data_IF_432092400595
#
_entry.id   IF_432092400595
#
_cell.length_a   1.000
_cell.length_b   1.000
_cell.length_c   1.000
_cell.angle_alpha   90.00
_cell.angle_beta   90.00
_cell.angle_gamma   90.00
#
_symmetry.space_group_name_H-M   'P 1'
#
loop_
_entity.id
_entity.type
_entity.pdbx_description
1 polymer ?
#
# COMPACT_ATOMS: atom_id res chain seq x y z
N UNK A 1 9.00 -17.86 40.90
CA UNK A 1 7.78 -17.38 41.30
C UNK A 1 7.32 -16.20 39.75
N UNK A 2 6.73 -16.63 39.14
CA UNK A 2 6.54 -15.26 37.55
C UNK A 2 5.51 -14.77 38.25
N UNK A 3 6.06 -13.69 38.33
CA UNK A 3 4.56 -12.51 38.48
C UNK A 3 3.93 -12.02 37.40
N UNK A 4 2.89 -12.83 37.32
CA UNK A 4 2.36 -13.09 35.49
C UNK A 4 0.84 -13.01 35.55
N UNK A 5 0.51 -12.69 34.50
CA UNK A 5 -1.11 -12.94 34.41
C UNK A 5 -1.31 -14.41 34.45
N UNK A 6 -2.32 -14.84 35.07
CA UNK A 6 -2.84 -16.47 34.66
C UNK A 6 -2.69 -16.26 33.30
N UNK A 7 -2.86 -17.81 32.70
CA UNK A 7 -2.80 -18.03 31.05
C UNK A 7 -4.22 -17.62 30.66
N UNK A 8 -5.23 -18.22 31.42
CA UNK A 8 -6.84 -18.29 31.12
C UNK A 8 -7.36 -16.76 31.39
N UNK A 9 -6.89 -15.84 32.50
CA UNK A 9 -7.11 -14.56 32.52
C UNK A 9 -6.34 -13.99 31.37
N UNK A 10 -5.20 -13.87 31.01
CA UNK A 10 -4.49 -13.34 29.92
C UNK A 10 -5.30 -13.61 28.17
N UNK A 11 -5.50 -14.63 28.47
CA UNK A 11 -6.37 -15.11 26.85
C UNK A 11 -7.70 -14.44 26.84
N UNK A 12 -8.65 -14.29 27.80
CA UNK A 12 -9.96 -13.80 28.25
C UNK A 12 -9.10 -11.69 28.01
N UNK A 13 -8.57 -11.45 28.46
CA UNK A 13 -8.25 -10.16 28.39
C UNK A 13 -7.56 -9.98 26.91
N UNK A 14 -6.70 -11.03 26.19
CA UNK A 14 -6.32 -10.69 25.41
C UNK A 14 -7.24 -10.54 23.99
N UNK A 15 -8.19 -11.47 24.24
CA UNK A 15 -9.64 -11.88 23.00
C UNK A 15 -10.52 -9.97 23.30
N UNK A 16 -10.81 -10.09 24.26
CA UNK A 16 -11.63 -8.43 24.93
C UNK A 16 -10.74 -7.38 24.53
N UNK A 17 -9.79 -7.08 24.43
CA UNK A 17 -8.50 -5.75 23.71
C UNK A 17 -8.58 -6.02 22.38
N UNK A 18 -8.53 -7.02 21.97
CA UNK A 18 -8.23 -7.13 20.62
C UNK A 18 -9.64 -7.40 19.62
N UNK A 19 -10.53 -7.62 20.53
CA UNK A 19 -12.41 -7.16 20.05
C UNK A 19 -12.99 -6.08 19.79
N UNK A 20 -12.51 -4.86 20.83
CA UNK A 20 -12.25 -3.61 20.97
C UNK A 20 -11.62 -2.42 19.69
N UNK A 21 -10.46 -3.53 19.39
CA UNK A 21 -9.48 -3.19 18.43
C UNK A 21 -9.96 -3.45 17.03
N UNK A 22 -10.31 -4.56 17.18
CA UNK A 22 -10.83 -5.49 15.58
C UNK A 22 -11.72 -4.21 15.20
N UNK A 23 -12.90 -3.49 16.31
CA UNK A 23 -14.27 -3.17 16.13
C UNK A 23 -13.58 -1.96 15.42
N UNK A 24 -13.13 -0.90 15.76
CA UNK A 24 -12.34 0.15 15.15
C UNK A 24 -11.24 -0.17 13.63
N UNK A 25 -10.58 -1.51 13.58
CA UNK A 25 -10.45 -1.07 12.08
C UNK A 25 -11.86 -1.43 11.44
N UNK A 26 -12.65 -2.20 11.69
CA UNK A 26 -13.79 -2.53 10.56
C UNK A 26 -14.25 -1.02 10.37
N UNK A 27 -14.44 -0.24 11.55
CA UNK A 27 -15.15 1.20 11.36
C UNK A 27 -14.25 2.15 10.25
N UNK A 28 -12.46 2.28 10.73
CA UNK A 28 -11.85 2.48 9.54
C UNK A 28 -12.35 2.06 8.27
N UNK A 29 -12.14 0.33 7.85
CA UNK A 29 -12.43 -0.07 6.98
C UNK A 29 -13.10 0.36 6.14
N UNK A 30 -14.41 0.43 6.70
CA UNK A 30 -15.76 1.36 6.25
C UNK A 30 -15.23 2.90 5.59
N UNK A 31 -14.88 3.49 6.87
CA UNK A 31 -14.14 4.97 6.53
C UNK A 31 -13.28 5.25 4.80
N UNK A 32 -12.55 3.91 4.83
CA UNK A 32 -11.90 3.44 4.03
C UNK A 32 -12.41 3.46 2.63
N UNK A 33 -13.43 2.24 2.00
CA UNK A 33 -13.87 2.37 1.32
C UNK A 33 -15.07 3.23 0.62
N UNK A 34 -15.14 3.96 1.59
CA UNK A 34 -16.29 5.70 1.74
C UNK A 34 -15.23 5.95 1.04
N UNK A 35 -14.18 6.38 1.57
CA UNK A 35 -13.36 7.59 0.94
C UNK A 35 -12.80 7.24 -0.85
N UNK A 36 -12.51 5.85 -0.85
CA UNK A 36 -12.31 5.33 -2.07
C UNK A 36 -13.05 5.63 -3.22
N UNK A 37 -14.46 5.33 -2.65
CA UNK A 37 -15.67 4.85 -3.83
C UNK A 37 -16.59 6.03 -3.43
N UNK A 38 -16.34 6.92 -2.59
CA UNK A 38 -17.48 8.28 -3.13
C UNK A 38 -16.84 9.43 -3.89
N UNK A 39 -17.80 9.31 -4.88
CA UNK A 39 -17.90 10.44 -6.02
C UNK A 39 -16.51 10.25 -7.21
N UNK A 40 -15.81 9.45 -7.01
CA UNK A 40 -14.92 8.32 -8.11
C UNK A 40 -15.70 8.16 -9.27
N UNK A 41 -14.98 8.33 -10.41
CA UNK A 41 -15.47 7.04 -11.82
C UNK A 41 -14.80 6.42 -11.23
N UNK A 42 -15.42 4.99 -11.66
CA UNK A 42 -14.78 3.71 -11.30
C UNK A 42 -13.23 3.27 -12.13
N UNK A 43 -12.63 4.17 -12.73
CA UNK A 43 -11.74 3.94 -13.36
C UNK A 43 -10.73 4.68 -12.82
N UNK A 44 -10.72 5.48 -11.87
CA UNK A 44 -9.70 6.34 -10.45
C UNK A 44 -9.99 5.19 -9.01
N UNK A 45 -10.18 4.36 -9.17
CA UNK A 45 -9.76 3.44 -8.19
C UNK A 45 -9.02 2.95 -7.93
N UNK A 46 -7.69 2.93 -7.35
CA UNK A 46 -6.74 2.10 -7.53
C UNK A 46 -7.58 0.90 -6.78
N UNK A 47 -7.21 -0.17 -7.57
CA UNK A 47 -7.70 -1.63 -7.41
C UNK A 47 -6.98 -2.20 -6.09
N UNK A 48 -5.13 -2.33 -6.70
CA UNK A 48 -4.66 -2.73 -5.92
C UNK A 48 -4.48 -2.28 -4.22
N UNK A 49 -4.63 -1.51 -4.11
CA UNK A 49 -4.85 -0.61 -2.87
C UNK A 49 -6.08 -1.27 -1.58
N UNK A 50 -7.44 -1.51 -2.51
CA UNK A 50 -8.60 -2.16 -2.12
C UNK A 50 -7.98 -3.37 -1.96
N UNK A 51 -8.01 -4.40 -3.05
CA UNK A 51 -7.28 -5.51 -2.47
C UNK A 51 -6.91 -5.82 -1.44
N UNK A 52 -5.51 -5.02 -0.92
CA UNK A 52 -4.64 -5.18 -0.14
C UNK A 52 -5.82 -5.09 1.45
N UNK A 53 -6.47 -3.88 1.18
CA UNK A 53 -7.44 -3.06 2.05
C UNK A 53 -8.14 -4.81 2.73
N UNK A 54 -8.51 -4.94 1.87
CA UNK A 54 -9.56 -6.44 1.75
C UNK A 54 -8.72 -7.58 2.80
N UNK A 55 -7.87 -7.83 2.09
CA UNK A 55 -6.93 -8.97 3.06
C UNK A 55 -6.63 -8.53 4.14
N UNK A 56 -6.14 -7.35 4.58
CA UNK A 56 -5.64 -6.94 6.15
C UNK A 56 -7.15 -7.56 7.14
N UNK A 57 -8.11 -7.01 6.03
CA UNK A 57 -9.68 -7.57 6.99
C UNK A 57 -9.92 -8.27 6.87
N UNK A 58 -9.86 -9.61 6.18
CA UNK A 58 -9.99 -10.63 6.25
C UNK A 58 -9.17 -11.64 7.18
N UNK A 59 -7.82 -11.63 6.83
CA UNK A 59 -7.12 -11.63 8.04
C UNK A 59 -6.61 -11.59 9.28
N UNK A 60 -7.46 -10.22 9.35
CA UNK A 60 -7.78 -9.65 10.87
C UNK A 60 -8.84 -10.52 11.56
N UNK A 61 -9.70 -10.83 10.54
CA UNK A 61 -11.17 -11.38 10.97
C UNK A 61 -11.15 -12.66 10.73
N UNK A 62 -10.20 -13.63 10.40
CA UNK A 62 -9.48 -15.27 10.47
C UNK A 62 -8.94 -15.19 12.08
N UNK A 63 -8.07 -14.33 12.34
CA UNK A 63 -7.13 -14.45 13.25
C UNK A 63 -8.12 -14.03 15.10
N UNK A 64 -9.15 -12.75 14.74
CA UNK A 64 -10.30 -13.08 15.69
C UNK A 64 -10.99 -14.29 16.47
N UNK A 65 -11.45 -14.94 14.91
CA UNK A 65 -12.06 -16.03 15.11
C UNK A 65 -11.27 -17.00 15.01
N UNK A 66 -10.19 -17.64 15.15
CA UNK A 66 -8.94 -18.50 16.23
C UNK A 66 -9.26 -17.64 17.15
N UNK A 67 -8.99 -16.83 17.71
CA UNK A 67 -8.83 -16.52 19.02
C UNK A 67 -10.35 -16.93 20.15
N UNK A 68 -11.47 -16.68 19.23
CA UNK A 68 -12.07 -16.40 19.98
C UNK A 68 -13.05 -18.31 20.01
N UNK A 69 -12.63 -18.86 19.22
CA UNK A 69 -13.01 -20.34 19.73
C UNK A 69 -11.29 -21.42 20.30
N UNK A 70 -10.46 -20.36 20.31
CA UNK A 70 -9.06 -21.00 21.30
C UNK A 70 -10.24 -20.76 22.67
N UNK A 71 -10.12 -19.51 23.03
CA UNK A 71 -10.45 -19.02 24.48
C UNK A 71 -12.00 -19.97 24.71
N UNK A 72 -12.82 -20.50 24.02
CA UNK A 72 -14.13 -21.54 24.28
C UNK A 72 -13.44 -22.65 24.66
N UNK A 73 -12.71 -23.17 23.59
CA UNK A 73 -12.07 -24.47 23.45
C UNK A 73 -11.25 -24.74 24.99
N UNK A 74 -10.47 -23.71 25.30
CA UNK A 74 -9.80 -23.74 26.32
C UNK A 74 -10.86 -23.35 28.04
N UNK A 75 -11.67 -22.42 27.67
CA UNK A 75 -12.02 -21.91 29.07
C UNK A 75 -13.45 -22.81 29.33
N UNK A 76 -13.80 -23.61 27.96
CA UNK A 76 -15.34 -24.29 28.46
C UNK A 76 -15.38 -25.95 28.09
N UNK A 77 -15.01 -25.76 26.96
CA UNK A 77 -14.78 -27.29 26.46
C UNK A 77 -14.03 -27.91 27.54
N UNK A 78 -12.70 -27.55 27.08
CA UNK A 78 -11.52 -28.64 27.68
C UNK A 78 -11.09 -28.46 29.27
N UNK A 79 -12.42 -27.67 29.97
CA UNK A 79 -12.41 -27.06 31.42
C UNK A 79 -11.60 -28.08 32.17
N UNK A 80 -12.32 -29.52 32.10
CA UNK A 80 -12.01 -30.70 32.99
C UNK A 80 -11.21 -31.73 32.40
N UNK A 81 -10.46 -31.56 30.84
CA UNK A 81 -10.12 -32.28 30.46
C UNK A 81 -8.32 -32.29 31.11
N UNK A 82 -7.87 -31.32 31.46
CA UNK A 82 -6.31 -31.30 31.75
C UNK A 82 -6.15 -31.22 33.43
N UNK A 83 -5.36 -31.91 33.65
CA UNK A 83 -5.24 -32.44 35.34
C UNK A 83 -4.78 -31.10 35.73
N UNK A 84 -4.17 -29.85 35.55
CA UNK A 84 -4.24 -28.84 35.84
C UNK A 84 -5.00 -27.38 35.37
N UNK A 85 -6.09 -28.05 34.77
CA UNK A 85 -7.44 -27.05 34.11
C UNK A 85 -7.26 -26.61 33.30
N UNK A 86 -7.41 -24.82 32.49
CA UNK A 86 -7.57 -24.26 31.17
C UNK A 86 -6.34 -23.81 31.03
N UNK A 87 -5.17 -23.87 31.70
CA UNK A 87 -4.06 -23.06 31.87
C UNK A 87 -2.95 -23.98 31.73
N UNK A 88 -3.21 -25.26 31.37
CA UNK A 88 -2.10 -26.30 31.19
C UNK A 88 -2.69 -26.15 29.06
N UNK A 89 -3.95 -26.25 28.75
CA UNK A 89 -4.28 -26.00 27.58
C UNK A 89 -3.60 -24.99 26.69
N UNK A 90 -3.91 -23.57 27.75
CA UNK A 90 -3.61 -22.65 26.99
C UNK A 90 -1.30 -22.67 26.92
N UNK A 91 -1.25 -23.47 27.75
CA UNK A 91 0.37 -23.90 27.99
C UNK A 91 0.83 -24.24 26.62
N UNK A 92 0.22 -25.17 26.57
CA UNK A 92 0.16 -26.07 24.53
C UNK A 92 0.42 -25.15 24.01
N UNK A 93 1.51 -24.41 23.09
CA UNK A 93 1.98 -24.26 22.02
C UNK A 93 1.47 -24.93 20.73
N UNK A 94 1.99 -26.15 21.05
CA UNK A 94 2.36 -26.95 20.05
C UNK A 94 0.22 -27.30 19.21
N UNK A 95 -0.52 -26.36 19.96
CA UNK A 95 -2.23 -26.86 19.38
C UNK A 95 -2.39 -26.06 18.03
N UNK A 96 -2.61 -26.80 16.76
CA UNK A 96 -3.24 -26.11 15.78
C UNK A 96 -3.71 -25.28 15.74
N UNK A 97 -4.38 -24.80 16.17
CA UNK A 97 -5.47 -23.27 16.74
C UNK A 97 -3.83 -22.55 17.12
N UNK A 98 -3.42 -22.33 17.73
CA UNK A 98 -2.25 -21.74 17.96
C UNK A 98 -0.87 -21.58 16.99
N UNK A 99 -0.88 -22.25 16.00
CA UNK A 99 0.10 -22.57 14.96
C UNK A 99 -0.59 -21.77 14.07
N UNK A 100 -1.98 -21.82 13.52
CA UNK A 100 -2.59 -21.18 12.21
C UNK A 100 -2.91 -19.60 12.92
N UNK A 101 -3.26 -19.52 14.20
CA UNK A 101 -3.27 -17.83 14.62
C UNK A 101 -1.80 -17.37 14.50
N UNK A 102 -0.71 -17.78 14.62
CA UNK A 102 0.56 -17.50 14.69
C UNK A 102 1.18 -16.89 12.70
N UNK A 103 0.13 -18.30 12.38
CA UNK A 103 0.28 -17.93 10.60
C UNK A 103 -0.54 -16.83 9.71
N UNK A 104 -1.39 -16.49 10.42
CA UNK A 104 -2.04 -15.29 10.04
C UNK A 104 -1.47 -14.30 10.62
N UNK A 105 -0.89 -13.82 11.76
CA UNK A 105 -0.07 -13.11 11.95
C UNK A 105 1.10 -12.58 11.09
N UNK A 106 1.97 -13.97 10.87
CA UNK A 106 3.20 -13.60 9.81
C UNK A 106 2.28 -13.44 8.72
N UNK A 107 1.57 -13.57 7.73
CA UNK A 107 1.04 -13.19 6.87
C UNK A 107 0.24 -12.04 6.73
N UNK A 108 -0.29 -11.42 7.57
CA UNK A 108 -0.87 -10.21 7.93
C UNK A 108 0.64 -9.26 8.18
N UNK A 109 1.85 -9.28 8.99
CA UNK A 109 2.87 -8.45 8.68
C UNK A 109 3.64 -8.11 7.60
N UNK A 110 3.48 -9.65 6.38
CA UNK A 110 4.13 -9.46 5.66
C UNK A 110 3.41 -8.59 4.09
N UNK A 111 2.22 -9.05 4.47
CA UNK A 111 0.93 -8.12 3.67
C UNK A 111 1.02 -6.45 3.99
N UNK A 112 1.56 -5.95 5.67
CA UNK A 112 1.68 -4.58 5.53
C UNK A 112 3.12 -4.06 5.33
N UNK A 113 3.93 -4.80 5.55
CA UNK A 113 5.23 -4.41 5.46
C UNK A 113 5.55 -3.97 4.29
N UNK A 114 5.67 -5.50 3.44
CA UNK A 114 5.32 -5.49 1.58
C UNK A 114 4.86 -3.71 1.29
N UNK A 115 3.36 -3.72 1.77
CA UNK A 115 3.06 -2.59 0.77
C UNK A 115 3.33 -0.80 1.53
N UNK A 116 4.36 -0.56 2.64
CA UNK A 116 5.14 0.13 2.78
C UNK A 116 6.32 0.47 2.10
N UNK A 117 6.69 -0.90 1.92
CA UNK A 117 7.81 -0.76 0.93
C UNK A 117 7.36 -0.61 -0.37
N UNK A 118 6.35 -1.07 -0.96
CA UNK A 118 6.15 -1.10 -2.49
C UNK A 118 5.55 0.89 -2.85
N UNK A 119 5.02 1.42 -1.22
CA UNK A 119 4.82 2.65 -1.16
C UNK A 119 5.95 3.51 -1.64
N UNK A 120 7.27 3.29 -0.99
CA UNK A 120 8.54 3.34 -1.05
C UNK A 120 9.13 3.39 -2.26
N UNK A 121 9.03 2.52 -3.26
CA UNK A 121 9.26 2.10 -4.24
C UNK A 121 8.67 3.02 -5.22
N UNK A 122 7.29 3.36 -5.15
CA UNK A 122 6.95 4.33 -6.26
C UNK A 122 6.81 5.44 -5.77
N UNK A 123 7.09 6.30 -4.87
CA UNK A 123 7.68 7.56 -4.40
C UNK A 123 8.88 7.72 -4.71
N UNK A 124 10.15 6.82 -4.86
CA UNK A 124 11.65 6.92 -4.96
C UNK A 124 11.84 6.87 -6.58
N UNK A 125 10.97 5.88 -7.04
CA UNK A 125 11.55 5.59 -8.49
C UNK A 125 12.63 5.30 -8.80
N UNK A 126 13.78 4.85 -7.72
CA UNK A 126 14.70 4.16 -7.77
C UNK A 126 15.00 2.57 -6.77
N UNK A 127 14.78 1.74 -7.54
CA UNK A 127 15.11 -0.08 -7.10
C UNK A 127 15.77 0.12 -5.65
N UNK A 128 17.28 1.14 -5.91
CA UNK A 128 18.54 1.16 -4.98
C UNK A 128 18.48 1.27 -3.56
N UNK A 129 17.13 2.05 -3.41
CA UNK A 129 17.21 2.80 -1.90
C UNK A 129 16.41 1.69 -1.29
N UNK A 130 15.24 0.72 -2.15
CA UNK A 130 14.06 -0.10 -1.62
C UNK A 130 14.79 -1.35 -1.60
N UNK A 131 16.20 -2.00 -1.81
CA UNK A 131 17.22 -3.21 -1.48
C UNK A 131 17.25 -3.24 -0.20
N UNK A 132 17.44 -2.58 0.84
CA UNK A 132 17.55 -2.42 2.22
C UNK A 132 16.42 -3.28 2.66
N UNK A 133 14.98 -2.54 2.75
CA UNK A 133 13.82 -2.96 3.30
C UNK A 133 13.60 -4.24 2.62
N UNK A 134 13.51 -4.25 1.12
CA UNK A 134 13.53 -5.94 1.02
C UNK A 134 14.17 -7.10 1.23
N UNK A 135 15.23 -6.71 1.63
CA UNK A 135 16.35 -7.69 2.50
C UNK A 135 15.66 -8.04 4.09
N UNK A 136 15.63 -6.78 4.93
CA UNK A 136 14.77 -6.85 5.95
C UNK A 136 13.42 -7.60 5.93
N UNK A 137 12.24 -7.31 4.98
CA UNK A 137 11.49 -8.11 4.92
C UNK A 137 11.55 -9.46 4.31
N UNK A 138 12.55 -10.17 3.46
CA UNK A 138 12.88 -11.00 3.19
C UNK A 138 13.14 -11.99 4.73
N UNK A 139 13.99 -11.55 5.25
CA UNK A 139 14.55 -11.75 6.69
C UNK A 139 12.91 -12.01 7.82
N UNK A 140 12.02 -11.13 7.57
CA UNK A 140 10.57 -11.37 8.52
C UNK A 140 9.72 -12.81 7.78
N UNK A 141 9.74 -13.06 6.25
CA UNK A 141 9.51 -14.38 5.52
C UNK A 141 10.25 -15.17 6.62
N UNK A 142 11.22 -15.62 6.36
CA UNK A 142 12.26 -16.55 7.13
C UNK A 142 11.81 -16.97 8.43
N UNK A 143 12.38 -15.63 9.37
CA UNK A 143 12.27 -16.25 10.33
C UNK A 143 11.07 -16.42 11.21
N UNK A 144 9.70 -15.38 10.41
CA UNK A 144 8.33 -16.13 10.52
C UNK A 144 7.74 -17.26 10.24
N UNK A 145 8.29 -18.07 9.05
CA UNK A 145 8.20 -19.32 8.71
C UNK A 145 8.68 -20.29 9.85
N UNK A 146 10.26 -19.94 9.89
CA UNK A 146 10.27 -21.16 10.82
C UNK A 146 10.20 -20.74 12.50
N UNK A 147 9.78 -19.79 12.49
CA UNK A 147 9.09 -19.17 13.77
C UNK A 147 8.05 -20.52 14.28
N UNK A 148 7.09 -19.73 13.02
CA UNK A 148 6.03 -20.96 13.19
C UNK A 148 5.77 -22.52 13.00
N UNK A 149 7.01 -23.06 12.04
CA UNK A 149 7.52 -24.16 12.17
C UNK A 149 8.02 -25.10 13.59
N UNK A 150 8.64 -24.05 14.11
CA UNK A 150 9.02 -24.13 15.48
C UNK A 150 8.23 -24.78 16.82
N UNK A 151 7.23 -23.79 16.26
CA UNK A 151 5.81 -23.95 17.41
C UNK A 151 5.40 -25.01 16.81
N UNK A 152 5.32 -25.68 16.22
CA UNK A 152 4.19 -26.88 15.90
C UNK A 152 5.33 -27.74 16.46
N UNK A 153 6.43 -27.93 16.25
CA UNK A 153 7.01 -28.99 16.91
C UNK A 153 7.64 -28.94 18.01
N UNK A 154 6.62 -27.99 19.03
CA UNK A 154 7.62 -27.45 20.59
C UNK A 154 6.64 -28.54 21.08
N UNK A 155 5.92 -29.18 20.64
CA UNK A 155 4.86 -30.33 21.57
C UNK A 155 5.64 -31.73 21.63
N UNK A 156 6.68 -31.82 21.08
CA UNK A 156 7.65 -32.79 20.65
C UNK A 156 8.52 -33.13 22.48
N UNK A 157 8.35 -32.26 23.17
CA UNK A 157 9.11 -31.65 24.68
C UNK A 157 10.72 -31.76 24.63
N UNK A 158 10.98 -31.31 23.38
CA UNK A 158 12.71 -31.43 23.39
C UNK A 158 12.78 -30.00 23.26
N UNK A 159 14.10 -29.81 24.23
CA UNK A 159 13.73 -28.70 25.13
C UNK A 159 14.76 -27.84 23.59
N UNK A 160 15.66 -28.51 22.48
CA UNK A 160 16.21 -27.79 21.75
C UNK A 160 15.92 -26.55 21.01
N UNK A 161 14.36 -27.09 20.69
CA UNK A 161 13.16 -26.55 19.64
C UNK A 161 12.75 -25.22 20.51
N UNK A 162 12.58 -25.47 22.09
CA UNK A 162 12.34 -24.50 22.56
C UNK A 162 13.27 -23.40 22.60
N UNK A 163 14.91 -23.30 22.55
CA UNK A 163 15.67 -22.16 22.46
C UNK A 163 15.94 -22.02 21.12
N UNK A 164 15.99 -22.84 20.00
CA UNK A 164 15.52 -22.10 18.58
C UNK A 164 14.47 -20.97 18.43
N UNK A 165 13.40 -21.55 18.85
CA UNK A 165 11.81 -20.97 18.84
C UNK A 165 12.04 -19.45 19.40
N UNK A 166 12.76 -19.47 20.31
CA UNK A 166 13.25 -17.84 21.03
C UNK A 166 13.99 -17.08 20.35
N UNK A 167 14.96 -17.82 19.80
CA UNK A 167 16.06 -17.04 18.92
C UNK A 167 15.13 -16.45 17.73
N UNK A 168 14.36 -17.51 17.32
CA UNK A 168 13.82 -16.95 15.55
C UNK A 168 12.16 -15.90 15.73
N UNK A 169 11.84 -16.17 17.09
CA UNK A 169 10.71 -15.17 17.68
C UNK A 169 11.38 -13.74 17.83
N UNK A 170 12.76 -13.66 18.13
CA UNK A 170 13.25 -12.47 18.83
C UNK A 170 13.78 -11.80 17.27
N UNK A 171 14.18 -12.79 16.51
CA UNK A 171 14.71 -12.28 15.48
C UNK A 171 13.39 -11.69 14.63
N UNK A 172 12.58 -12.44 14.44
CA UNK A 172 11.61 -11.86 14.16
C UNK A 172 10.55 -10.72 14.29
N UNK A 173 10.62 -10.55 15.41
CA UNK A 173 10.07 -9.06 16.00
C UNK A 173 11.49 -8.13 15.54
N UNK A 174 12.78 -8.15 16.22
CA UNK A 174 13.80 -7.11 15.77
C UNK A 174 13.52 -6.79 14.09
N UNK A 175 13.39 -7.88 13.46
CA UNK A 175 13.46 -7.80 11.51
C UNK A 175 12.42 -6.98 11.65
N UNK A 176 10.78 -7.20 11.72
CA UNK A 176 9.91 -6.41 11.32
C UNK A 176 10.09 -4.77 11.96
N UNK A 177 10.24 -4.80 13.06
CA UNK A 177 10.91 -3.33 13.94
C UNK A 177 11.57 -2.63 13.20
N UNK A 178 12.87 -3.07 12.49
CA UNK A 178 13.33 -2.47 11.50
C UNK A 178 13.12 -2.71 10.15
N UNK A 179 12.55 -2.72 9.68
CA UNK A 179 11.90 -3.05 8.52
C UNK A 179 10.99 -2.16 8.57
N UNK A 180 9.96 -1.88 9.48
CA UNK A 180 8.86 -0.88 9.79
C UNK A 180 9.33 0.58 9.56
N UNK A 181 10.33 0.49 10.53
CA UNK A 181 10.79 2.14 10.93
C UNK A 181 11.62 2.26 9.45
N UNK A 182 12.41 1.78 9.02
CA UNK A 182 13.34 2.03 7.53
C UNK A 182 12.25 2.07 6.43
N UNK A 183 11.86 1.17 6.38
CA UNK A 183 10.85 2.10 4.84
C UNK A 183 9.83 3.29 5.30
N UNK A 184 9.02 3.00 6.41
CA UNK A 184 8.27 4.34 6.88
C UNK A 184 8.73 5.46 6.84
N UNK A 185 10.55 5.32 7.51
CA UNK A 185 11.33 6.57 7.70
C UNK A 185 11.95 7.08 6.31
N UNK A 186 12.26 6.46 5.41
CA UNK A 186 12.29 6.82 4.40
C UNK A 186 11.67 6.76 3.45
N UNK A 187 10.37 6.75 3.23
CA UNK A 187 8.98 7.04 2.76
C UNK A 187 8.72 8.31 3.55
N UNK A 188 8.84 8.86 4.91
CA UNK A 188 8.52 10.18 5.29
C UNK A 188 9.39 11.00 4.96
N UNK A 189 10.86 10.69 4.79
CA UNK A 189 11.91 11.71 4.39
C UNK A 189 11.85 11.93 2.79
N UNK A 190 11.44 11.17 2.04
CA UNK A 190 11.54 11.33 1.06
C UNK A 190 10.31 12.26 0.68
N UNK A 191 8.98 12.30 0.90
CA UNK A 191 7.67 12.83 0.89
C UNK A 191 8.30 14.87 1.24
N UNK A 192 9.29 14.64 2.57
CA UNK A 192 9.61 15.74 2.99
C UNK A 192 10.70 16.63 2.05
N UNK A 193 11.18 15.90 1.47
CA UNK A 193 11.98 16.40 0.60
C UNK A 193 11.58 16.89 -1.25
N UNK A 194 10.45 16.16 -1.54
CA UNK A 194 9.94 16.50 -2.50
C UNK A 194 9.36 17.90 -2.12
N UNK A 195 8.42 18.30 -0.93
CA UNK A 195 7.91 19.16 -0.50
C UNK A 195 9.27 20.39 -0.27
N UNK A 196 10.35 20.37 0.26
CA UNK A 196 11.16 21.26 0.94
C UNK A 196 11.39 21.92 -0.93
N UNK A 197 11.77 21.15 -2.36
CA UNK A 197 11.92 21.42 -3.28
C UNK A 197 10.99 22.37 -3.87
N UNK A 198 9.80 22.17 -3.74
CA UNK A 198 8.57 22.82 -4.51
C UNK A 198 8.34 23.82 -3.83
N UNK A 199 8.51 24.13 -2.29
CA UNK A 199 8.36 25.31 -1.66
C UNK A 199 8.85 27.01 -2.01
N UNK A 200 9.86 26.77 -3.00
CA UNK A 200 10.60 27.63 -3.78
C UNK A 200 9.88 28.67 -4.45
N UNK A 201 8.78 27.97 -5.04
CA UNK A 201 8.08 28.56 -5.88
C UNK A 201 6.60 29.31 -6.41
N UNK A 202 5.82 29.13 -5.13
CA UNK A 202 4.57 29.30 -4.89
C UNK A 202 4.12 28.70 -3.47
N UNK A 203 3.46 29.72 -2.62
CA UNK A 203 2.60 29.96 -1.52
C UNK A 203 1.55 29.07 -1.21
N UNK A 204 1.89 27.50 -1.56
CA UNK A 204 1.16 26.41 -1.57
C UNK A 204 1.40 26.19 -0.25
N UNK A 205 0.83 26.61 1.32
CA UNK A 205 0.48 25.78 2.22
C UNK A 205 0.67 24.73 2.27
N UNK A 206 1.91 24.08 2.57
CA UNK A 206 2.27 23.05 4.06
C UNK A 206 1.19 21.73 4.09
N UNK A 207 0.59 21.57 2.67
CA UNK A 207 -0.33 20.63 2.49
C UNK A 207 -0.28 18.76 2.79
N UNK A 208 1.66 18.82 2.43
CA UNK A 208 1.73 17.24 2.42
C UNK A 208 2.07 16.58 3.93
N UNK A 209 2.49 17.73 5.02
CA UNK A 209 3.20 17.90 6.09
C UNK A 209 2.04 16.80 7.00
N UNK A 210 1.13 17.07 7.24
CA UNK A 210 0.01 16.05 7.67
C UNK A 210 -0.21 15.04 6.94
N UNK A 211 0.47 14.43 5.80
CA UNK A 211 0.19 13.32 5.29
C UNK A 211 1.38 12.04 6.05
N UNK A 212 2.52 13.36 6.21
CA UNK A 212 4.02 12.80 6.75
C UNK A 212 3.89 12.60 8.24
N UNK A 213 3.34 13.19 9.10
CA UNK A 213 2.52 13.31 10.13
C UNK A 213 1.84 11.60 10.71
N UNK A 214 0.60 11.77 9.83
CA UNK A 214 0.01 10.28 9.96
C UNK A 214 0.79 8.93 9.81
N UNK A 215 1.57 9.23 8.79
CA UNK A 215 2.61 7.64 8.10
C UNK A 215 3.37 7.69 9.54
N UNK A 216 4.06 8.68 10.01
CA UNK A 216 5.10 8.86 11.15
C UNK A 216 4.19 7.92 12.57
N UNK A 217 3.55 8.61 12.58
CA UNK A 217 2.31 8.15 13.90
C UNK A 217 2.23 6.67 13.77
N UNK A 218 1.25 6.46 12.60
CA UNK A 218 0.98 5.20 12.32
C UNK A 218 2.29 3.99 12.45
N UNK A 219 3.31 4.54 12.09
CA UNK A 219 4.65 3.45 12.10
C UNK A 219 5.20 3.68 13.31
N UNK A 220 5.21 4.80 14.19
CA UNK A 220 5.61 4.86 15.93
C UNK A 220 4.44 3.89 16.80
N UNK A 221 3.31 4.18 16.61
CA UNK A 221 2.32 3.06 16.67
C UNK A 221 2.61 1.42 17.09
N UNK A 222 2.76 1.14 15.41
CA UNK A 222 3.13 -0.57 15.08
C UNK A 222 4.57 -0.97 15.86
N UNK A 223 5.51 -0.09 15.35
CA UNK A 223 6.70 -0.45 16.31
C UNK A 223 6.78 0.06 17.93
N UNK A 224 5.72 0.15 18.66
CA UNK A 224 5.76 0.62 19.91
C UNK A 224 5.23 -0.45 20.25
N UNK A 225 4.17 -1.39 19.39
CA UNK A 225 3.43 -2.49 19.56
C UNK A 225 4.68 -3.34 19.74
N UNK A 226 5.12 -4.25 18.68
CA UNK A 226 6.21 -4.88 18.57
C UNK A 226 7.20 -4.78 19.59
N UNK A 227 7.73 -3.43 19.95
CA UNK A 227 8.74 -3.26 20.78
C UNK A 227 8.40 -4.00 22.18
N UNK A 228 7.07 -3.82 22.49
CA UNK A 228 6.33 -4.15 24.11
C UNK A 228 6.33 -5.87 23.74
N UNK A 229 5.61 -6.36 22.35
CA UNK A 229 5.68 -7.94 22.49
C UNK A 229 7.10 -8.37 22.83
N UNK A 230 7.72 -7.50 22.37
CA UNK A 230 9.52 -8.12 22.23
C UNK A 230 10.12 -8.22 23.84
N UNK A 231 9.55 -6.79 24.25
CA UNK A 231 10.28 -7.02 25.91
C UNK A 231 9.44 -8.45 26.52
N UNK A 232 8.17 -8.32 26.49
CA UNK A 232 7.09 -9.23 27.22
C UNK A 232 8.21 -10.08 26.92
N UNK A 233 8.24 -10.66 25.54
CA UNK A 233 8.70 -11.80 25.57
C UNK A 233 10.64 -12.31 26.16
N UNK A 234 11.20 -11.26 26.17
CA UNK A 234 12.50 -11.97 26.76
C UNK A 234 12.58 -11.94 28.00
N UNK A 235 11.66 -11.44 28.20
CA UNK A 235 11.33 -11.16 29.95
C UNK A 235 10.48 -12.57 30.62
N UNK A 236 10.01 -13.41 29.21
CA UNK A 236 8.95 -14.42 29.97
C UNK A 236 7.77 -14.14 30.45
N UNK A 237 7.08 -12.90 30.12
CA UNK A 237 5.20 -12.55 30.88
C UNK A 237 4.75 -13.34 29.51
N UNK A 238 4.07 -13.89 29.76
CA UNK A 238 2.17 -14.52 29.25
C UNK A 238 1.73 -13.42 28.70
N UNK A 239 1.91 -11.67 29.08
CA UNK A 239 1.55 -10.57 28.62
C UNK A 239 1.79 -10.68 27.00
N UNK A 240 2.79 -11.06 26.89
CA UNK A 240 3.38 -11.13 25.50
C UNK A 240 1.87 -11.57 24.74
N UNK A 241 1.65 -12.53 23.88
CA UNK A 241 0.40 -13.05 23.35
C UNK A 241 -0.54 -12.17 23.30
N UNK A 242 -1.02 -11.33 24.32
CA UNK A 242 -1.48 -10.36 24.25
C UNK A 242 -1.22 -9.00 23.71
N UNK A 243 -0.44 -9.02 23.75
CA UNK A 243 0.00 -7.85 23.27
C UNK A 243 0.69 -7.98 21.23
N UNK A 244 1.11 -9.09 21.25
CA UNK A 244 0.56 -9.71 19.73
C UNK A 244 -0.66 -9.69 18.96
N UNK A 245 -1.74 -10.38 20.04
CA UNK A 245 -3.44 -9.92 19.59
C UNK A 245 -3.56 -8.66 19.14
N UNK A 246 -3.20 -7.77 20.09
CA UNK A 246 -3.87 -6.62 19.71
C UNK A 246 -3.07 -5.76 18.61
N UNK A 247 -1.64 -6.40 18.02
CA UNK A 247 -0.78 -5.99 17.04
C UNK A 247 -1.77 -6.44 15.72
N UNK A 248 -2.50 -7.05 15.66
CA UNK A 248 -3.11 -7.40 14.28
C UNK A 248 -3.97 -6.62 14.07
N UNK A 249 -5.06 -5.99 14.55
CA UNK A 249 -5.88 -5.23 14.59
C UNK A 249 -5.17 -3.82 14.21
N UNK A 250 -4.16 -3.39 15.21
CA UNK A 250 -3.44 -2.38 15.10
C UNK A 250 -2.86 -1.89 13.80
N UNK A 251 -2.13 -3.33 13.31
CA UNK A 251 -1.61 -3.15 11.92
C UNK A 251 -2.59 -2.43 10.29
N UNK A 252 -3.94 -2.90 10.59
CA UNK A 252 -5.22 -2.75 9.72
C UNK A 252 -5.22 -0.82 10.02
N UNK A 253 -5.91 -0.61 11.24
CA UNK A 253 -5.52 0.31 11.56
C UNK A 253 -5.07 1.70 10.61
N UNK A 254 -3.72 1.08 11.25
CA UNK A 254 -2.37 2.28 10.80
C UNK A 254 -2.54 2.43 9.29
N UNK A 255 -2.42 0.86 8.46
CA UNK A 255 -3.25 0.72 7.19
C UNK A 255 -4.27 2.04 6.86
N UNK A 256 -5.56 1.66 7.26
CA UNK A 256 -6.54 2.68 6.98
C UNK A 256 -6.15 3.75 7.31
N UNK A 257 -5.59 4.41 8.38
CA UNK A 257 -5.78 5.81 9.12
C UNK A 257 -4.69 6.30 7.67
N UNK A 258 -3.23 5.91 6.98
CA UNK A 258 -2.72 6.44 5.98
C UNK A 258 -3.63 6.72 4.91
N UNK A 259 -4.66 5.74 4.21
CA UNK A 259 -5.36 5.48 3.41
C UNK A 259 -6.17 6.66 3.12
N UNK A 260 -7.22 6.92 4.59
CA UNK A 260 -8.12 7.68 4.65
C UNK A 260 -7.16 9.46 4.30
N UNK A 261 -6.15 9.44 5.04
CA UNK A 261 -5.49 10.63 4.99
C UNK A 261 -5.07 11.01 3.49
N UNK A 262 -4.45 9.92 2.74
CA UNK A 262 -4.03 10.01 1.11
C UNK A 262 -5.13 10.35 0.26
N UNK A 263 -6.61 9.80 0.72
CA UNK A 263 -7.39 10.40 0.26
C UNK A 263 -8.50 11.72 0.51
N UNK A 264 -8.48 12.23 1.63
CA UNK A 264 -8.66 13.54 2.13
C UNK A 264 -7.84 15.08 1.45
N UNK A 265 -6.73 14.06 1.25
CA UNK A 265 -5.63 15.15 0.29
C UNK A 265 -5.59 15.61 -0.85
N UNK A 266 -6.14 14.60 -1.47
CA UNK A 266 -6.39 14.03 -2.81
C UNK A 266 -7.87 15.31 -3.43
N UNK A 267 -8.73 15.05 -2.05
CA UNK A 267 -9.49 15.73 -2.42
C UNK A 267 -9.67 17.27 -2.00
N UNK A 268 -8.83 17.45 -1.32
CA UNK A 268 -8.44 19.38 -1.08
C UNK A 268 -7.91 19.85 -2.53
N UNK A 269 -6.52 19.08 -2.73
CA UNK A 269 -6.09 19.37 -4.28
C UNK A 269 -6.99 19.48 -5.21
N UNK A 270 -7.83 18.61 -5.38
CA UNK A 270 -8.93 18.71 -6.70
C UNK A 270 -9.98 19.77 -6.35
N UNK A 271 -10.31 20.34 -5.32
CA UNK A 271 -11.07 21.39 -4.72
C UNK A 271 -10.65 22.78 -5.17
N UNK A 272 -8.99 23.20 -4.58
CA UNK A 272 -8.44 23.99 -4.87
C UNK A 272 -8.23 24.10 -6.58
N UNK A 273 -7.89 23.50 -7.06
CA UNK A 273 -7.51 23.49 -8.78
C UNK A 273 -9.11 23.82 -9.46
N UNK A 274 -10.01 23.63 -8.78
CA UNK A 274 -11.34 23.70 -9.35
C UNK A 274 -11.55 25.36 -9.11
N UNK A 275 -11.32 25.68 -7.81
CA UNK A 275 -11.80 27.04 -7.29
C UNK A 275 -10.68 28.03 -8.07
N UNK A 276 -9.63 27.51 -8.18
CA UNK A 276 -8.98 28.67 -9.31
C UNK A 276 -8.69 28.56 -10.33
N UNK A 277 -9.22 28.25 -11.00
CA UNK A 277 -10.08 28.04 -12.51
C UNK A 277 -11.17 28.87 -12.61
N UNK A 278 -12.00 28.26 -11.34
CA UNK A 278 -13.43 29.74 -11.33
C UNK A 278 -13.66 31.05 -11.00
N UNK A 279 -12.38 31.33 -10.33
CA UNK A 279 -12.08 32.68 -9.32
C UNK A 279 -10.83 33.33 -10.37
N UNK A 280 -10.62 33.44 -11.43
CA UNK A 280 -10.24 34.50 -12.56
C UNK A 280 -11.17 35.24 -13.29
N UNK A 281 -11.99 36.27 -12.46
CA UNK A 281 -12.83 37.36 -13.16
C UNK A 281 -11.83 37.54 -14.55
N UNK A 282 -12.06 37.00 -15.80
CA UNK A 282 -12.00 37.77 -16.80
C UNK A 282 -12.38 39.58 -16.43
N UNK A 283 -11.26 39.77 -16.50
CA UNK A 283 -10.94 41.42 -15.80
C UNK A 283 -10.89 41.91 -17.77
N UNK A 284 -11.78 42.44 -18.26
CA UNK A 284 -12.16 43.32 -19.38
C UNK A 284 -11.46 44.24 -19.09
N UNK A 285 -9.81 44.27 -19.28
CA UNK A 285 -9.32 45.46 -19.62
C UNK A 285 -9.83 46.29 -21.02
N UNK A 286 -10.54 46.95 -21.11
CA UNK A 286 -11.01 48.05 -22.46
C UNK A 286 -10.22 47.68 -23.34
N UNK A 287 -10.00 47.06 -24.31
CA UNK A 287 -9.29 47.38 -25.03
C UNK A 287 -9.68 47.53 -26.50
N UNK A 288 -11.10 48.95 -26.17
CA UNK A 288 -11.15 49.45 -27.64
C UNK A 288 -10.10 50.03 -28.91
N UNK A 289 -8.84 50.04 -28.18
CA UNK A 289 -7.59 50.31 -29.17
C UNK A 289 -7.28 49.12 -29.80
N UNK A 290 -7.43 47.89 -29.74
CA UNK A 290 -6.63 46.46 -30.23
C UNK A 290 -8.18 46.13 -31.43
N UNK A 291 -9.53 46.27 -30.83
CA UNK A 291 -10.62 45.97 -32.49
C UNK A 291 -10.31 47.21 -33.82
N UNK A 292 -9.50 48.03 -33.41
CA UNK A 292 -9.54 48.85 -34.74
C UNK A 292 -8.32 48.24 -35.39
N UNK A 293 -7.29 47.51 -34.90
CA UNK A 293 -5.82 46.90 -35.43
C UNK A 293 -6.47 45.99 -35.93
N UNK A 294 -6.80 44.90 -35.40
CA UNK A 294 -7.28 43.50 -35.66
C UNK A 294 -8.46 43.58 -37.04
N UNK A 295 -8.70 44.63 -37.05
CA UNK A 295 -9.82 45.14 -38.16
C UNK A 295 -9.29 45.12 -39.43
N UNK A 296 -8.01 45.88 -39.68
CA UNK A 296 -6.61 46.65 -40.29
C UNK A 296 -6.42 45.55 -41.33
N UNK A 297 -6.26 43.81 -40.67
CA UNK A 297 -5.07 43.11 -41.19
C UNK A 297 -6.47 41.89 -40.73
N UNK A 298 -7.44 41.80 -41.45
CA UNK A 298 -8.74 40.63 -42.25
C UNK A 298 -8.39 40.47 -43.70
N UNK A 299 -7.28 39.44 -43.53
CA UNK A 299 -6.77 38.91 -44.91
C UNK A 299 -8.28 38.22 -45.97
N UNK A 300 -8.15 38.40 -46.67
CA UNK A 300 -9.61 37.98 -47.85
C UNK A 300 -9.43 36.67 -47.90
N UNK A 301 -10.16 35.50 -48.17
CA UNK A 301 -9.86 34.45 -48.71
C UNK A 301 -9.46 34.80 -50.05
N UNK A 302 -7.97 34.21 -50.40
CA UNK A 302 -7.64 34.09 -51.50
C UNK A 302 -8.44 32.92 -52.60
N UNK A 303 -8.80 33.47 -53.40
CA UNK A 303 -9.39 32.50 -54.78
C UNK A 303 -8.15 31.39 -55.72
N UNK A 304 -8.17 29.90 -55.72
CA UNK A 304 -7.11 29.10 -55.65
C UNK A 304 -7.73 29.27 -57.28
N UNK A 305 -7.40 30.08 -58.35
CA UNK A 305 -7.83 29.24 -59.65
C UNK A 305 -7.08 28.62 -60.15
N UNK A 306 -7.27 27.04 -60.39
CA UNK A 306 -5.99 25.84 -60.55
C UNK A 306 -6.51 25.26 -62.05
N UNK A 307 -5.79 25.85 -62.67
CA UNK A 307 -5.73 26.11 -64.60
C UNK A 307 -4.51 24.97 -64.63
N UNK A 308 -5.39 23.25 -65.19
CA UNK A 308 -4.85 22.30 -65.28
C UNK A 308 -3.96 22.48 -66.37
N UNK A 309 -2.75 22.41 -66.48
CA UNK A 309 -2.16 22.63 -68.16
C UNK A 309 -1.53 21.24 -68.59
N UNK A 310 -2.14 20.42 -69.51
CA UNK A 310 -1.88 19.51 -70.31
C UNK A 310 -0.76 19.61 -70.83
N UNK A 311 0.87 18.70 -70.46
CA UNK A 311 1.62 19.01 -71.18
C UNK A 311 1.86 17.65 -72.58
N UNK A 312 1.56 18.18 -73.90
CA UNK A 312 1.40 17.93 -74.98
C UNK A 312 3.22 17.52 -75.26
N UNK A 313 3.61 16.22 -75.23
CA UNK A 313 4.97 16.26 -75.48
C UNK A 313 4.93 15.99 -77.39
N UNK A 314 5.92 16.82 -77.51
CA UNK A 314 6.21 16.61 -79.24
C UNK A 314 7.27 15.80 -79.28
N UNK A 315 7.56 14.83 -80.14
CA UNK A 315 8.95 14.41 -80.25
C UNK A 315 9.42 15.10 -81.62
N UNK A 316 10.29 15.40 -81.38
CA UNK A 316 12.00 16.31 -82.06
C UNK A 316 12.41 15.01 -83.34
N UNK A 317 12.46 15.87 -84.36
CA UNK A 317 13.14 14.80 -85.49
C UNK A 317 14.43 14.53 -85.19
N UNK A 318 15.07 13.21 -86.00
CA UNK A 318 15.81 13.52 -86.59
C UNK A 318 16.09 12.40 -87.42
N UNK A 319 16.61 13.00 -88.90
CA UNK A 319 16.95 12.40 -90.00
C UNK A 319 17.26 10.96 -90.14
N UNK A 320 17.02 10.41 -91.08
CA UNK A 320 18.19 10.02 -92.16
C UNK A 320 17.81 8.94 -93.37
N UNK A 321 17.35 9.43 -94.56
CA UNK A 321 18.30 8.87 -95.51
C UNK A 321 17.65 7.59 -95.81
N UNK A 322 16.86 7.50 -96.84
CA UNK A 322 17.06 6.64 -98.45
C UNK A 322 16.05 5.38 -98.71
N UNK A 323 16.02 5.49 -100.19
CA UNK A 323 15.78 4.42 -101.02
C UNK A 323 14.99 3.25 -100.50
N UNK A 324 13.69 3.37 -101.80
CA UNK A 324 12.58 1.86 -102.32
C UNK A 324 11.49 2.29 -102.92
N UNK A 325 11.28 1.93 -104.03
CA UNK A 325 10.48 2.00 -105.14
C UNK A 325 9.05 0.75 -104.59
N UNK A 326 8.07 1.53 -104.38
CA UNK A 326 6.37 0.58 -105.19
C UNK A 326 6.18 -1.13 -105.50
N UNK A 327 5.13 -1.66 -105.32
CA UNK A 327 3.83 -1.17 -104.57
C UNK A 327 3.08 -2.51 -104.37
N UNK A 328 1.71 -3.18 -104.37
CA UNK A 328 1.03 -3.76 -103.66
C UNK A 328 0.50 -5.30 -104.37
N UNK A 329 0.22 -6.22 -103.22
CA UNK A 329 -0.60 -7.42 -103.95
C UNK A 329 -1.81 -7.73 -102.41
N UNK A 330 -2.92 -7.85 -103.10
CA UNK A 330 -3.75 -8.65 -102.46
C UNK A 330 -3.85 -9.74 -101.93
N UNK A 331 -4.83 -9.60 -100.49
CA UNK A 331 -5.65 -11.09 -100.04
C UNK A 331 -5.96 -10.74 -98.92
#
# INVERSE_FOLDING_TARGET
>A
MASGIPLDAGALMSTVLEGVLYGFSILLFIGTIWSLTYKRHKQDINLPILVVAVLLLILSTAHMVVNIVRAEDGLVINRYEYPNGPSEYFADVSQETYVIKHSFYVLQTLLADGVVIYRCYVVWQSVWIVVLPIILWCSVAVTGVIAVYSVSQAGSGDGIFVKALAQWVTAFFASTIATNLLSSGLLAYRIWIIQRGVSGVNTSRNTVMPVVRVLVDAAILYSAALLTALILFVSGNNGQDAVVDMAMPIMSIAFYMVLIRIALNKKEHSYVSTRTSASIPRRAVTSEAEQERAQQYAMKPLQVHVSKFTHQERPSSSKDSMRGTSPPYDV
#
